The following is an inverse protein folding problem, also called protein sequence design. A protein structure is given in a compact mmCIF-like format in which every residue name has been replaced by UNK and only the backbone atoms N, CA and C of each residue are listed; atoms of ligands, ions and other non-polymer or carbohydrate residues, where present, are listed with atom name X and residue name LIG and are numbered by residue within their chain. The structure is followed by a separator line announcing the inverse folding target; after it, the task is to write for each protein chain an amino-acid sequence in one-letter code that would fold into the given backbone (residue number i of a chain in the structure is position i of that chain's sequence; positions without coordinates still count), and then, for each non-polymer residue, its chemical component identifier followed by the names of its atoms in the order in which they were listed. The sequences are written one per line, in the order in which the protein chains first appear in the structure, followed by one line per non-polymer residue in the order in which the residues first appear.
data_IF_106745035236
#
_entry.id   IF_106745035236
#
_cell.length_a   1.000
_cell.length_b   1.000
_cell.length_c   1.000
_cell.angle_alpha   90.00
_cell.angle_beta   90.00
_cell.angle_gamma   90.00
#
_symmetry.space_group_name_H-M   'P 1'
#
loop_
_entity.id
_entity.type
_entity.pdbx_description
1 polymer ?
#
# COMPACT_ATOMS: atom_id res chain seq x y z
N UNK A 1 10.11 -22.55 14.68
CA UNK A 1 11.03 -21.77 13.77
C UNK A 1 10.67 -21.91 12.97
N UNK A 2 10.38 -21.03 12.40
CA UNK A 2 9.33 -21.04 10.86
C UNK A 2 10.12 -20.34 9.86
N UNK A 3 10.69 -20.67 9.26
CA UNK A 3 11.92 -20.53 8.23
C UNK A 3 11.43 -19.76 6.88
N UNK A 4 11.51 -18.51 7.04
CA UNK A 4 10.80 -17.69 5.77
C UNK A 4 11.76 -17.80 4.38
N UNK A 5 12.22 -18.52 3.76
CA UNK A 5 13.01 -18.38 2.51
C UNK A 5 12.09 -18.70 1.42
N UNK A 6 12.32 -17.71 0.20
CA UNK A 6 11.65 -17.61 -1.18
C UNK A 6 12.85 -18.65 -1.84
N UNK A 7 12.61 -19.42 -2.58
CA UNK A 7 13.58 -19.55 -3.98
C UNK A 7 12.96 -19.24 -5.17
N UNK A 8 13.92 -18.48 -5.61
CA UNK A 8 13.81 -17.85 -6.65
C UNK A 8 13.41 -18.93 -7.59
N UNK A 9 12.76 -18.94 -9.16
CA UNK A 9 12.67 -19.60 -10.56
C UNK A 9 14.27 -19.92 -10.88
N UNK A 10 14.61 -21.22 -11.00
CA UNK A 10 15.70 -21.62 -11.62
C UNK A 10 17.28 -21.22 -10.50
N UNK A 11 16.54 -20.66 -9.41
CA UNK A 11 17.56 -21.11 -8.57
C UNK A 11 18.02 -22.06 -7.42
N UNK A 12 19.16 -22.65 -7.43
CA UNK A 12 19.17 -23.91 -5.72
C UNK A 12 19.08 -23.22 -4.73
N UNK A 13 19.37 -21.50 -3.82
CA UNK A 13 19.49 -21.12 -3.19
C UNK A 13 18.38 -20.42 -2.57
N UNK A 14 17.99 -21.08 -1.49
CA UNK A 14 16.91 -20.34 -0.50
C UNK A 14 17.39 -18.97 -0.08
N UNK A 15 16.36 -18.01 -0.03
CA UNK A 15 16.45 -16.88 0.37
C UNK A 15 15.95 -16.65 1.37
N UNK A 16 16.66 -16.40 2.43
CA UNK A 16 15.87 -16.15 3.64
C UNK A 16 15.26 -14.66 3.49
N UNK A 17 14.13 -14.16 3.68
CA UNK A 17 13.08 -13.04 3.69
C UNK A 17 12.32 -12.65 4.78
N UNK A 18 12.63 -11.51 5.27
CA UNK A 18 11.91 -10.85 6.38
C UNK A 18 11.20 -9.62 5.53
N UNK A 19 9.64 -10.27 5.45
CA UNK A 19 9.20 -9.67 4.66
C UNK A 19 8.10 -9.18 5.08
N UNK A 20 7.45 -7.87 5.44
CA UNK A 20 6.57 -6.65 6.08
C UNK A 20 5.49 -6.63 4.32
N UNK A 21 4.96 -7.22 4.26
CA UNK A 21 3.81 -7.03 3.20
C UNK A 21 2.82 -6.02 3.46
N UNK A 22 2.82 -4.81 2.56
CA UNK A 22 2.19 -3.41 3.05
C UNK A 22 0.81 -3.59 1.98
N UNK A 23 -0.13 -3.72 1.93
CA UNK A 23 -1.36 -3.60 1.16
C UNK A 23 -1.91 -4.23 -0.03
N UNK A 24 -2.80 -4.78 0.38
CA UNK A 24 -3.67 -5.21 -1.49
C UNK A 24 -4.45 -4.80 -1.77
N UNK A 25 -4.68 -4.22 -2.68
CA UNK A 25 -6.26 -3.26 -3.55
C UNK A 25 -7.80 -4.18 -3.19
N UNK A 26 -7.29 -5.20 -3.02
CA UNK A 26 -8.19 -6.44 -3.26
C UNK A 26 -9.17 -7.26 -1.82
N UNK A 27 -10.24 -7.34 -1.01
CA UNK A 27 -10.15 -7.88 0.11
C UNK A 27 -9.91 -9.38 -0.02
N UNK A 28 -8.60 -9.87 0.28
CA UNK A 28 -7.71 -11.11 0.83
C UNK A 28 -8.73 -12.06 1.08
N UNK A 29 -9.79 -11.57 1.78
CA UNK A 29 -10.86 -12.74 2.72
C UNK A 29 -11.98 -13.48 1.49
N UNK A 30 -12.36 -12.52 0.51
CA UNK A 30 -13.06 -12.63 -0.66
C UNK A 30 -12.42 -13.40 -1.39
N UNK A 31 -11.21 -13.58 -1.67
CA UNK A 31 -10.28 -14.01 -2.65
C UNK A 31 -9.66 -15.88 -2.15
N UNK A 32 -9.67 -16.03 -0.99
CA UNK A 32 -9.26 -17.17 -0.52
C UNK A 32 -10.62 -17.78 -0.40
N UNK A 33 -11.79 -16.83 -0.11
CA UNK A 33 -13.10 -17.74 -0.41
C UNK A 33 -13.69 -18.59 -2.01
N UNK A 34 -13.11 -17.77 -2.54
CA UNK A 34 -13.16 -18.09 -4.06
C UNK A 34 -11.90 -19.19 -4.41
N UNK A 35 -11.19 -19.41 -3.82
CA UNK A 35 -10.22 -20.55 -3.94
C UNK A 35 -9.00 -19.76 -4.84
N UNK A 36 -8.80 -18.19 -4.88
CA UNK A 36 -7.69 -17.70 -6.17
C UNK A 36 -6.64 -17.09 -5.22
N UNK A 37 -6.80 -17.32 -3.97
CA UNK A 37 -5.93 -16.55 -2.97
C UNK A 37 -5.80 -18.25 -1.98
N UNK A 38 -4.60 -18.16 -1.02
CA UNK A 38 -4.05 -19.49 -0.84
C UNK A 38 -4.12 -18.85 0.86
N UNK A 39 -4.70 -19.73 1.71
CA UNK A 39 -5.42 -19.88 3.25
C UNK A 39 -3.99 -19.43 3.85
N UNK A 40 -2.82 -20.29 3.99
CA UNK A 40 -2.15 -20.43 4.55
C UNK A 40 -1.05 -18.95 4.68
N UNK A 41 -1.07 -18.53 3.34
CA UNK A 41 -0.41 -17.59 3.03
C UNK A 41 -1.20 -15.73 3.91
N UNK A 42 -2.74 -16.63 3.74
CA UNK A 42 -3.74 -15.12 4.12
C UNK A 42 -3.51 -15.04 5.63
N UNK A 43 -3.59 -15.96 6.05
CA UNK A 43 -3.14 -16.37 7.73
C UNK A 43 -1.96 -15.73 8.51
N UNK A 44 -0.95 -15.52 7.48
CA UNK A 44 0.69 -15.16 7.79
C UNK A 44 0.55 -14.03 8.03
N UNK A 45 0.07 -13.27 6.63
CA UNK A 45 -0.10 -11.89 6.31
C UNK A 45 -1.25 -11.13 6.93
N UNK A 46 -2.63 -11.59 7.60
CA UNK A 46 -3.33 -11.29 8.76
C UNK A 46 -3.30 -10.95 9.75
N UNK A 47 -1.43 -10.64 10.54
CA UNK A 47 -1.23 -10.28 11.83
C UNK A 47 -1.54 -9.61 12.23
N UNK A 48 -1.35 -8.81 11.18
CA UNK A 48 -2.09 -6.89 11.82
C UNK A 48 -2.42 -6.29 10.36
N UNK A 49 -3.74 -5.85 10.29
CA UNK A 49 -4.30 -5.26 9.29
C UNK A 49 -4.10 -3.65 9.57
N UNK A 50 -3.84 -2.73 8.70
CA UNK A 50 -4.06 -1.63 8.86
C UNK A 50 -5.33 -1.36 7.83
N UNK A 51 -6.48 -0.78 7.76
CA UNK A 51 -7.68 -0.20 6.74
C UNK A 51 -7.04 1.10 6.57
N UNK A 52 -6.92 1.86 5.35
CA UNK A 52 -6.70 2.90 5.12
C UNK A 52 -8.11 3.43 4.49
N UNK A 53 -8.68 4.24 5.22
CA UNK A 53 -9.68 4.87 4.94
C UNK A 53 -9.76 5.27 3.43
N UNK A 54 -10.60 5.50 2.03
CA UNK A 54 -10.49 6.02 0.95
C UNK A 54 -10.55 7.52 1.07
N UNK A 55 -10.01 8.00 0.35
CA UNK A 55 -9.94 9.50 0.50
C UNK A 55 -11.61 10.39 0.74
N UNK A 56 -12.27 9.73 0.42
CA UNK A 56 -13.87 10.45 0.33
C UNK A 56 -14.38 10.38 1.78
N UNK A 57 -13.65 9.46 2.34
CA UNK A 57 -14.11 9.22 4.10
C UNK A 57 -12.59 9.89 4.74
N UNK A 58 -11.60 10.65 4.52
CA UNK A 58 -10.96 11.50 5.21
C UNK A 58 -11.19 12.59 5.24
N UNK A 59 -11.16 13.56 6.28
CA UNK A 59 -10.83 14.78 6.45
C UNK A 59 -9.75 15.60 6.42
N UNK A 60 -8.19 14.77 5.91
CA UNK A 60 -6.97 15.55 5.51
C UNK A 60 -6.73 15.75 4.25
N UNK A 61 -7.78 15.74 3.48
CA UNK A 61 -7.77 16.07 2.17
C UNK A 61 -7.02 17.29 1.76
N UNK A 62 -7.09 18.55 2.41
CA UNK A 62 -6.19 20.09 2.68
C UNK A 62 -5.33 19.80 2.73
N UNK A 63 -4.83 18.75 3.69
CA UNK A 63 -3.36 19.02 4.56
C UNK A 63 -2.66 18.15 3.42
N UNK A 64 -3.29 16.92 2.59
CA UNK A 64 -2.35 16.42 1.75
C UNK A 64 -2.37 16.99 0.43
N UNK A 65 -3.12 17.59 0.02
CA UNK A 65 -3.12 18.43 -1.30
C UNK A 65 -2.02 19.55 -1.11
N UNK A 66 -1.90 20.19 0.16
CA UNK A 66 -1.07 21.57 0.47
C UNK A 66 0.43 20.53 0.64
N UNK A 67 0.79 19.42 0.95
CA UNK A 67 1.91 18.71 1.15
C UNK A 67 2.70 18.24 -0.55
N UNK A 68 1.54 17.84 -1.34
CA UNK A 68 1.97 17.82 -2.49
C UNK A 68 2.13 19.16 -3.64
N UNK A 69 1.45 20.15 -3.03
CA UNK A 69 1.79 21.38 -4.05
C UNK A 69 3.06 21.48 -4.01
N UNK A 70 3.81 21.67 -2.78
CA UNK A 70 5.46 21.82 -2.18
C UNK A 70 5.99 20.91 -3.30
N UNK A 71 5.92 19.49 -3.60
CA UNK A 71 6.69 18.53 -4.33
C UNK A 71 6.34 18.84 -5.51
N UNK A 72 5.31 19.27 -6.04
CA UNK A 72 4.90 19.90 -7.80
C UNK A 72 5.11 21.24 -7.76
N UNK A 73 5.90 21.97 -6.79
CA UNK A 73 6.68 23.21 -7.35
C UNK A 73 7.88 22.86 -7.74
N UNK A 74 8.68 21.93 -6.69
CA UNK A 74 9.99 21.74 -6.57
C UNK A 74 9.87 21.06 -7.89
N UNK A 75 8.87 20.00 -8.04
CA UNK A 75 9.35 19.47 -9.93
C UNK A 75 8.87 20.24 -11.16
N UNK A 76 8.27 21.16 -10.89
CA UNK A 76 7.89 21.94 -11.87
C UNK A 76 8.47 23.29 -12.21
N UNK A 77 8.79 23.36 -11.07
CA UNK A 77 10.06 24.66 -11.07
C UNK A 77 8.77 25.95 -10.59
N UNK A 78 7.72 25.82 -10.57
CA UNK A 78 6.53 26.72 -9.93
C UNK A 78 6.51 27.08 -8.79
N UNK A 79 5.56 28.41 -8.27
CA UNK A 79 5.56 29.23 -7.42
C UNK A 79 4.30 29.09 -6.52
N UNK A 80 3.35 27.93 -6.99
CA UNK A 80 2.27 27.81 -6.80
C UNK A 80 2.13 27.90 -4.90
N UNK A 81 1.49 28.94 -4.20
CA UNK A 81 1.43 29.09 -2.69
C UNK A 81 -0.08 28.56 -1.91
N UNK A 82 -0.94 28.52 -2.89
CA UNK A 82 -2.46 28.10 -2.39
C UNK A 82 -3.10 27.17 -3.00
N UNK A 83 -3.88 26.54 -2.66
CA UNK A 83 -4.81 25.79 -3.91
C UNK A 83 -6.59 26.49 -3.63
N UNK A 84 -6.75 27.07 -4.70
CA UNK A 84 -8.03 28.15 -4.84
C UNK A 84 -9.18 26.94 -4.21
N UNK A 85 -10.30 27.59 -3.46
CA UNK A 85 -11.40 26.82 -2.50
C UNK A 85 -12.32 26.59 -3.67
N UNK A 86 -12.12 26.62 -4.68
CA UNK A 86 -13.32 26.84 -6.23
C UNK A 86 -12.74 25.45 -7.00
N UNK A 87 -13.70 24.51 -6.41
CA UNK A 87 -14.08 24.27 -8.23
C UNK A 87 -14.83 24.41 -8.82
N UNK A 88 -14.33 25.30 -9.78
CA UNK A 88 -15.43 25.82 -10.98
C UNK A 88 -15.29 24.40 -11.87
#
# INVERSE_FOLDING_TARGET
MQERGVQPLGSKQLVRLDVRIIASNVPLAKEVKAGRFRQDVYYRLNEFVITLPPLRERDDILDLANGFLVEANMEFGRACREISERGS
#
